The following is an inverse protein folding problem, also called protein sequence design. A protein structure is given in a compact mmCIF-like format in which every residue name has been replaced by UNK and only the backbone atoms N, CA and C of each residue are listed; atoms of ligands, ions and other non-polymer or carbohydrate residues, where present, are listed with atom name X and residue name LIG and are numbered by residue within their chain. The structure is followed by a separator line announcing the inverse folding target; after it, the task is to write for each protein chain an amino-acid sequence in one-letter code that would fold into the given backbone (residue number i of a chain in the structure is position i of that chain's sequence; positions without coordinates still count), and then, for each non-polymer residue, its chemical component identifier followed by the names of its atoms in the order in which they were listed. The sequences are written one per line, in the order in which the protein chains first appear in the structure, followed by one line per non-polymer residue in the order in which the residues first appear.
data_IF_750731664209
#
_entry.id   IF_750731664209
#
_cell.length_a   1.000
_cell.length_b   1.000
_cell.length_c   1.000
_cell.angle_alpha   90.00
_cell.angle_beta   90.00
_cell.angle_gamma   90.00
#
_symmetry.space_group_name_H-M   'P 1'
#
loop_
_entity.id
_entity.type
_entity.pdbx_description
1 polymer ?
#
# COMPACT_ATOMS: atom_id res chain seq x y z
N UNK A 1 49.05 30.00 16.84
CA UNK A 1 47.88 30.67 15.97
C UNK A 1 47.03 29.09 15.36
N UNK A 2 47.57 28.53 15.00
CA UNK A 2 47.29 27.74 13.69
C UNK A 2 46.26 26.34 14.21
N UNK A 3 46.53 26.11 15.90
CA UNK A 3 45.76 24.86 16.79
C UNK A 3 44.56 25.03 16.80
N UNK A 4 44.36 25.73 16.44
CA UNK A 4 42.64 26.99 17.16
C UNK A 4 41.93 26.66 15.18
N UNK A 5 42.65 26.87 14.55
CA UNK A 5 42.05 26.44 12.80
C UNK A 5 41.79 24.70 12.80
N UNK A 6 42.88 24.31 13.15
CA UNK A 6 42.81 22.82 12.89
C UNK A 6 41.37 22.58 14.01
N UNK A 7 41.36 22.82 15.29
CA UNK A 7 40.11 22.38 16.01
C UNK A 7 39.05 22.40 15.28
N UNK A 8 38.97 23.87 15.00
CA UNK A 8 37.68 24.83 14.63
C UNK A 8 37.08 23.36 13.14
N UNK A 9 38.46 23.33 12.54
CA UNK A 9 37.87 22.81 11.14
C UNK A 9 37.75 21.20 11.67
N UNK A 10 38.04 20.23 12.31
CA UNK A 10 37.63 19.13 12.82
C UNK A 10 36.82 19.03 13.43
N UNK A 11 35.85 20.44 14.06
CA UNK A 11 34.43 20.03 14.27
C UNK A 11 33.15 20.63 13.47
N UNK A 12 33.64 21.59 12.51
CA UNK A 12 33.24 21.24 11.01
C UNK A 12 33.09 19.95 9.79
N UNK A 13 34.02 19.55 10.04
CA UNK A 13 33.71 18.40 9.85
C UNK A 13 32.60 16.80 10.12
N UNK A 14 32.97 16.80 11.58
CA UNK A 14 31.63 16.48 12.18
C UNK A 14 30.69 16.87 12.15
N UNK A 15 30.30 17.91 12.41
CA UNK A 15 29.23 18.48 12.51
C UNK A 15 28.20 18.52 11.07
N UNK A 16 28.86 18.24 9.96
CA UNK A 16 28.78 18.78 8.43
C UNK A 16 28.30 16.79 8.43
N UNK A 17 28.56 15.90 8.59
CA UNK A 17 28.06 15.06 8.69
C UNK A 17 26.57 14.84 9.25
N UNK A 18 25.92 15.43 10.33
CA UNK A 18 25.18 14.84 11.02
C UNK A 18 23.63 15.57 10.24
N UNK A 19 24.09 16.98 9.52
CA UNK A 19 22.83 17.50 9.01
C UNK A 19 21.96 16.58 8.36
N UNK A 20 22.56 15.51 6.90
CA UNK A 20 21.84 15.33 6.35
C UNK A 20 20.67 14.00 6.85
N UNK A 21 20.72 14.12 7.96
CA UNK A 21 19.76 12.53 8.28
C UNK A 21 18.67 12.96 8.97
N UNK A 22 18.19 14.42 8.78
CA UNK A 22 16.76 14.67 9.99
C UNK A 22 15.99 14.25 8.75
N UNK A 23 15.06 13.03 9.62
CA UNK A 23 13.68 13.10 8.57
C UNK A 23 13.21 14.20 7.83
N UNK A 24 12.18 14.37 6.83
CA UNK A 24 11.02 15.00 6.67
C UNK A 24 10.29 14.72 7.28
N UNK A 25 9.34 15.33 7.96
CA UNK A 25 8.08 16.05 8.01
C UNK A 25 7.29 14.80 7.41
N UNK A 26 7.39 14.65 6.76
CA UNK A 26 6.32 13.30 5.73
C UNK A 26 6.75 12.17 5.88
N UNK A 27 8.31 11.99 5.93
CA UNK A 27 8.56 10.52 6.12
C UNK A 27 8.67 10.24 7.83
N UNK A 28 8.11 11.10 8.79
CA UNK A 28 7.84 11.06 10.06
C UNK A 28 6.52 10.52 10.29
N UNK A 29 5.63 10.93 9.05
CA UNK A 29 4.21 11.31 9.32
C UNK A 29 3.86 9.43 8.64
N UNK A 30 4.81 9.34 7.67
CA UNK A 30 4.67 8.10 7.15
C UNK A 30 4.67 6.79 7.98
N UNK A 31 6.41 7.09 8.32
CA UNK A 31 6.49 6.43 9.68
C UNK A 31 6.07 5.71 10.70
N UNK A 32 5.22 6.82 11.14
CA UNK A 32 3.93 6.66 12.75
C UNK A 32 2.42 5.55 11.87
N UNK A 33 2.79 6.10 10.70
CA UNK A 33 1.29 5.19 10.02
C UNK A 33 1.58 4.07 9.57
N UNK A 34 2.90 3.54 9.43
CA UNK A 34 3.19 1.96 8.95
C UNK A 34 3.59 1.45 10.16
N UNK A 35 3.50 1.82 11.65
CA UNK A 35 4.16 1.54 12.93
C UNK A 35 2.54 1.53 13.38
N UNK A 36 1.82 2.44 13.47
CA UNK A 36 0.25 1.82 13.73
C UNK A 36 -0.28 1.20 13.37
N UNK A 37 -0.03 0.45 11.98
CA UNK A 37 -0.72 -0.03 11.17
C UNK A 37 0.17 -2.19 11.80
N UNK A 38 1.29 -2.34 12.08
CA UNK A 38 2.04 -2.89 12.54
C UNK A 38 1.52 -3.40 14.10
N UNK A 39 0.77 -2.33 14.69
CA UNK A 39 0.67 -2.49 16.00
C UNK A 39 -1.21 -3.07 15.80
N UNK A 40 -2.01 -2.90 14.78
CA UNK A 40 -3.23 -2.98 14.50
C UNK A 40 -3.08 -4.93 13.76
N UNK A 41 -1.90 -5.39 13.92
CA UNK A 41 -1.17 -6.73 13.33
C UNK A 41 -1.28 -6.82 11.39
N UNK A 42 -1.03 -5.57 11.14
CA UNK A 42 -0.76 -5.53 9.64
C UNK A 42 0.40 -5.50 9.25
N UNK A 43 0.85 -5.95 8.27
CA UNK A 43 2.43 -6.01 7.67
C UNK A 43 2.50 -5.30 6.64
N UNK A 44 3.50 -4.41 6.78
CA UNK A 44 3.68 -2.91 5.70
C UNK A 44 5.11 -3.82 4.93
N UNK A 45 4.93 -3.33 3.98
CA UNK A 45 6.05 -4.00 2.47
C UNK A 45 5.96 -2.51 1.65
N UNK A 46 7.02 -2.21 0.80
CA UNK A 46 7.24 -1.41 -0.31
C UNK A 46 6.71 -2.36 -1.51
N UNK A 47 6.15 -2.84 -1.61
CA UNK A 47 6.16 -4.06 -3.36
C UNK A 47 4.79 -3.59 -3.66
N UNK A 48 4.78 -3.05 -5.03
CA UNK A 48 4.33 -2.83 -6.04
C UNK A 48 3.56 -3.82 -6.58
N UNK A 49 2.72 -4.16 -7.64
CA UNK A 49 2.42 -4.38 -8.63
C UNK A 49 2.82 -4.37 -9.61
N UNK A 50 3.64 -5.24 -10.88
CA UNK A 50 3.87 -5.22 -12.01
C UNK A 50 3.17 -5.12 -12.89
N UNK A 51 3.51 -3.81 -13.84
CA UNK A 51 2.99 -3.67 -14.98
C UNK A 51 2.27 -4.75 -16.36
N UNK A 52 1.35 -5.25 -16.40
CA UNK A 52 0.92 -6.45 -17.13
C UNK A 52 -0.20 -6.23 -17.97
N UNK A 53 0.58 -5.60 -19.52
CA UNK A 53 -0.45 -5.33 -20.70
C UNK A 53 -0.85 -6.14 -21.50
N UNK A 54 -0.55 -7.48 -21.41
CA UNK A 54 -0.51 -8.50 -22.26
C UNK A 54 -2.36 -9.37 -21.43
N UNK A 55 -2.21 -9.57 -20.78
CA UNK A 55 -3.75 -10.13 -19.82
C UNK A 55 -5.03 -9.03 -19.57
N UNK A 56 -4.61 -7.38 -18.91
CA UNK A 56 -5.50 -6.81 -18.51
C UNK A 56 -4.96 -5.45 -19.05
N UNK A 57 -3.79 -4.96 -20.19
CA UNK A 57 -3.67 -3.47 -20.62
C UNK A 57 -3.25 -2.66 -19.72
N UNK A 58 -3.03 -3.24 -18.44
CA UNK A 58 -2.19 -2.02 -17.58
C UNK A 58 -0.67 -1.83 -17.89
N UNK A 59 -0.25 -0.73 -18.12
CA UNK A 59 1.14 -0.17 -18.69
C UNK A 59 2.08 0.42 -17.91
N UNK A 60 1.76 0.35 -17.20
CA UNK A 60 2.78 1.11 -15.41
C UNK A 60 2.76 0.39 -14.27
N UNK A 61 3.57 0.49 -13.63
CA UNK A 61 3.79 -0.47 -12.35
C UNK A 61 2.79 0.35 -11.25
N UNK A 62 2.73 -0.82 -10.66
CA UNK A 62 1.57 0.09 -9.48
C UNK A 62 2.38 -0.28 -8.31
N UNK A 63 3.10 1.33 -8.31
CA UNK A 63 4.25 0.94 -7.36
C UNK A 63 3.72 1.73 -5.74
N UNK A 64 3.71 1.74 -4.42
CA UNK A 64 3.12 2.60 -3.15
C UNK A 64 3.56 1.18 -2.05
N UNK A 65 3.09 1.73 -1.02
CA UNK A 65 3.05 0.70 0.52
C UNK A 65 2.26 -0.46 0.52
N UNK A 66 2.36 -1.46 0.20
CA UNK A 66 1.86 -2.55 0.72
C UNK A 66 1.09 -2.79 2.36
N UNK A 67 -0.15 -2.70 2.53
CA UNK A 67 -0.83 -2.88 3.72
C UNK A 67 -1.33 -4.40 3.80
N UNK A 68 -0.59 -5.04 4.61
CA UNK A 68 -1.17 -7.12 4.19
C UNK A 68 -1.50 -7.36 5.89
N UNK A 69 -3.21 -7.61 5.48
CA UNK A 69 -3.66 -8.00 6.57
C UNK A 69 -3.34 -10.21 5.98
N UNK A 70 -3.41 -10.55 7.35
CA UNK A 70 -2.96 -12.19 7.03
C UNK A 70 -4.07 -12.62 7.65
N UNK A 71 -4.47 -14.05 6.63
CA UNK A 71 -5.82 -14.87 7.47
C UNK A 71 -5.08 -15.92 7.64
N UNK A 72 -5.16 -15.88 9.07
CA UNK A 72 -5.18 -16.59 9.95
C UNK A 72 -5.58 -17.99 9.92
N UNK A 73 -7.04 -18.32 9.59
CA UNK A 73 -7.83 -19.36 9.07
C UNK A 73 -8.02 -19.62 7.85
N UNK A 74 -7.46 -19.56 6.97
CA UNK A 74 -7.45 -19.74 5.30
C UNK A 74 -8.32 -20.54 5.30
N UNK A 75 -9.48 -21.14 4.50
CA UNK A 75 -10.69 -21.88 4.17
C UNK A 75 -9.67 -22.44 3.63
N UNK A 76 -9.38 -24.08 2.95
CA UNK A 76 -8.98 -24.89 2.32
C UNK A 76 -10.30 -24.65 0.77
N UNK A 77 -11.18 -24.50 0.91
CA UNK A 77 -12.07 -24.32 0.13
C UNK A 77 -12.02 -23.29 -0.88
N UNK A 78 -11.36 -22.16 -0.35
CA UNK A 78 -11.47 -20.63 -0.31
C UNK A 78 -10.08 -20.88 -1.72
N UNK A 79 -10.31 -20.89 -3.04
CA UNK A 79 -9.57 -20.30 -4.18
C UNK A 79 -9.36 -19.22 -5.01
N UNK A 80 -10.44 -18.37 -4.16
CA UNK A 80 -10.80 -16.99 -4.99
C UNK A 80 -9.64 -16.22 -4.67
N UNK A 81 -9.09 -15.22 -6.30
CA UNK A 81 -7.85 -14.78 -5.83
C UNK A 81 -8.41 -13.72 -7.28
N UNK A 82 -8.04 -12.54 -6.72
CA UNK A 82 -8.08 -10.98 -7.45
C UNK A 82 -7.28 -10.42 -7.15
N UNK A 83 -6.63 -9.36 -8.01
CA UNK A 83 -6.86 -8.01 -7.91
C UNK A 83 -7.10 -7.07 -8.86
N UNK A 84 -7.31 -5.34 -7.93
CA UNK A 84 -7.89 -4.51 -8.72
C UNK A 84 -6.63 -3.24 -8.37
N UNK A 85 -6.40 -2.92 -10.02
CA UNK A 85 -5.68 -1.22 -10.25
C UNK A 85 -6.70 -0.25 -10.22
N UNK A 86 -5.83 1.11 -9.81
CA UNK A 86 -6.62 2.19 -9.90
C UNK A 86 -5.78 2.75 -11.36
N UNK A 87 -5.89 2.00 -12.47
CA UNK A 87 -5.40 2.54 -13.83
C UNK A 87 -6.71 2.23 -14.80
N UNK A 88 -6.29 2.60 -15.85
CA UNK A 88 -6.89 2.35 -17.30
C UNK A 88 -6.12 0.56 -17.77
N UNK A 89 -6.89 -0.77 -17.63
CA UNK A 89 -7.05 -1.41 -18.37
C UNK A 89 -8.09 -1.73 -19.36
N UNK A 90 -8.11 -2.82 -19.85
CA UNK A 90 -8.97 -3.34 -20.60
C UNK A 90 -10.17 -3.72 -19.83
N UNK A 91 -10.18 -4.39 -18.50
CA UNK A 91 -11.03 -4.89 -17.80
C UNK A 91 -11.52 -3.95 -16.59
N UNK A 92 -12.70 -3.34 -17.31
CA UNK A 92 -13.12 -2.38 -16.26
C UNK A 92 -14.55 -3.21 -15.84
N UNK A 93 -15.11 -4.28 -16.09
CA UNK A 93 -16.51 -4.85 -15.92
C UNK A 93 -16.81 -4.95 -14.60
N UNK A 94 -17.58 -4.05 -14.01
CA UNK A 94 -18.22 -4.08 -12.38
C UNK A 94 -17.58 -3.22 -11.31
N UNK A 95 -16.77 -2.67 -11.80
CA UNK A 95 -16.12 -1.35 -11.15
C UNK A 95 -15.98 -0.25 -11.55
N UNK A 96 -15.92 0.37 -10.18
CA UNK A 96 -15.74 1.83 -10.30
C UNK A 96 -14.96 2.56 -11.36
N UNK A 97 -15.19 3.49 -11.84
CA UNK A 97 -14.70 4.21 -12.92
C UNK A 97 -13.10 4.80 -12.60
N UNK A 98 -12.50 4.28 -13.31
CA UNK A 98 -11.04 4.32 -13.34
C UNK A 98 -10.23 3.09 -12.50
N UNK A 99 -10.79 1.99 -12.33
CA UNK A 99 -10.48 0.77 -11.59
C UNK A 99 -10.68 -0.40 -13.02
N UNK A 100 -9.46 -1.28 -13.30
CA UNK A 100 -9.39 -2.38 -13.86
C UNK A 100 -9.14 -3.43 -13.14
N UNK A 101 -9.49 -4.93 -13.37
CA UNK A 101 -9.13 -5.75 -13.08
C UNK A 101 -7.15 -6.04 -13.44
N UNK A 102 -6.86 -6.90 -12.72
CA UNK A 102 -5.28 -6.97 -12.75
C UNK A 102 -5.28 -8.54 -12.83
N UNK A 103 -4.66 -9.26 -14.55
CA UNK A 103 -4.51 -10.42 -14.85
C UNK A 103 -6.10 -10.95 -14.98
N UNK A 104 -6.74 -10.69 -14.23
CA UNK A 104 -7.87 -12.29 -13.98
C UNK A 104 -9.70 -11.08 -13.98
N UNK A 105 -10.66 -11.31 -14.18
CA UNK A 105 -11.85 -10.85 -13.63
C UNK A 105 -12.24 -12.48 -12.99
N UNK A 106 -12.44 -12.27 -11.70
CA UNK A 106 -12.45 -13.69 -10.98
C UNK A 106 -14.52 -13.59 -11.02
N UNK A 107 -14.83 -14.33 -10.45
CA UNK A 107 -16.22 -14.69 -10.19
C UNK A 107 -16.77 -14.55 -8.77
N UNK A 108 -16.76 -13.28 -8.92
CA UNK A 108 -16.93 -12.77 -7.20
C UNK A 108 -18.05 -11.97 -6.99
N UNK A 109 -18.93 -11.11 -5.93
CA UNK A 109 -19.75 -9.76 -5.97
C UNK A 109 -18.89 -9.08 -5.87
N UNK A 110 -19.14 -8.37 -7.22
CA UNK A 110 -18.75 -6.85 -8.06
C UNK A 110 -19.10 -6.31 -7.05
N UNK A 111 -20.97 -5.74 -6.57
CA UNK A 111 -21.11 -5.01 -5.66
C UNK A 111 -20.23 -4.66 -4.23
N UNK A 112 -19.96 -5.87 -3.88
CA UNK A 112 -18.85 -5.71 -2.77
C UNK A 112 -17.71 -5.55 -3.32
N UNK A 113 -16.80 -5.59 -4.35
CA UNK A 113 -16.10 -5.68 -4.58
C UNK A 113 -15.72 -3.95 -4.49
N UNK A 114 -16.87 -3.13 -5.58
CA UNK A 114 -17.05 -2.01 -5.35
C UNK A 114 -17.05 -1.12 -3.90
N UNK A 115 -18.11 -1.30 -3.37
CA UNK A 115 -18.75 -1.22 -2.03
C UNK A 115 -17.41 -0.95 -1.24
N UNK A 116 -16.34 -2.00 -1.52
CA UNK A 116 -14.71 -1.59 -0.61
C UNK A 116 -13.91 -0.98 -1.45
N UNK A 117 -14.01 -0.83 -2.14
CA UNK A 117 -12.91 0.08 -3.13
C UNK A 117 -13.56 1.61 -2.90
N UNK A 118 -15.09 1.57 -2.78
CA UNK A 118 -15.54 2.80 -2.13
C UNK A 118 -15.10 3.53 -0.74
N UNK A 119 -14.79 2.49 0.08
CA UNK A 119 -14.28 2.90 1.59
C UNK A 119 -12.57 3.52 1.60
N UNK A 120 -11.67 2.44 0.49
CA UNK A 120 -10.68 2.98 0.23
C UNK A 120 -10.07 4.38 0.17
N UNK A 121 -9.04 4.83 1.53
CA UNK A 121 -8.44 5.82 1.35
C UNK A 121 -8.26 6.32 -0.18
N UNK A 122 -7.93 7.92 -0.45
CA UNK A 122 -8.45 8.29 -2.19
C UNK A 122 -7.30 8.13 -2.14
N UNK A 123 -5.86 7.92 -2.16
CA UNK A 123 -5.16 7.59 -2.95
C UNK A 123 -4.58 6.03 -2.52
N UNK A 124 -5.23 5.17 -2.33
CA UNK A 124 -4.71 4.02 -2.60
C UNK A 124 -5.23 3.69 -4.18
N UNK A 125 -4.07 2.46 -4.88
CA UNK A 125 -3.79 2.58 -6.10
C UNK A 125 -3.71 0.96 -6.39
N UNK A 126 -4.56 0.24 -5.62
CA UNK A 126 -4.35 -1.13 -5.53
C UNK A 126 -5.05 -1.62 -4.53
N UNK A 127 -5.89 -2.81 -4.69
CA UNK A 127 -6.42 -4.10 -3.51
C UNK A 127 -6.00 -5.43 -4.65
N UNK A 128 -5.56 -6.57 -3.67
CA UNK A 128 -5.58 -7.53 -3.77
C UNK A 128 -6.02 -8.63 -2.67
N UNK A 129 -6.54 -9.84 -3.12
CA UNK A 129 -7.23 -10.39 -2.30
C UNK A 129 -6.94 -11.60 -2.31
N UNK A 130 -6.01 -12.84 -1.83
CA UNK A 130 -5.94 -14.06 -1.84
C UNK A 130 -6.61 -14.97 -0.73
N UNK A 131 -7.26 -16.36 -0.94
CA UNK A 131 -7.06 -17.11 0.53
C UNK A 131 -6.12 -16.73 1.83
N UNK A 132 -4.85 -16.12 1.42
CA UNK A 132 -3.91 -16.15 2.64
C UNK A 132 -3.49 -14.96 3.26
N UNK A 133 -4.18 -13.57 2.58
CA UNK A 133 -4.31 -12.42 2.76
C UNK A 133 -5.00 -11.39 1.94
N UNK A 134 -5.17 -10.52 2.41
CA UNK A 134 -5.94 -8.97 2.08
C UNK A 134 -4.66 -8.16 1.77
N UNK A 135 -4.53 -7.67 0.93
CA UNK A 135 -3.78 -6.04 0.63
C UNK A 135 -4.39 -4.80 -0.29
N UNK A 136 -3.92 -3.92 0.49
CA UNK A 136 -4.29 -2.68 -0.43
C UNK A 136 -2.50 -2.11 -0.34
N UNK A 137 -2.60 -1.55 -1.75
CA UNK A 137 -1.02 -0.45 -2.38
C UNK A 137 -1.80 0.87 -1.97
N UNK A 138 -0.90 1.34 -1.29
CA UNK A 138 -1.17 2.85 -0.74
C UNK A 138 0.04 3.96 -1.05
N UNK A 139 -0.40 4.91 -1.65
CA UNK A 139 0.95 6.16 -2.22
C UNK A 139 1.23 6.99 -0.33
N UNK A 140 0.15 6.52 0.42
CA UNK A 140 0.45 7.38 1.59
C UNK A 140 0.57 8.65 1.90
N UNK A 141 -0.16 9.03 0.72
CA UNK A 141 -0.27 10.79 0.48
C UNK A 141 -1.96 10.56 0.91
N UNK A 142 -1.93 11.72 2.32
CA UNK A 142 -3.25 11.79 3.29
C UNK A 142 -3.29 12.67 4.11
N UNK A 143 -4.31 13.38 4.72
CA UNK A 143 -4.62 14.06 5.54
C UNK A 143 -4.42 12.84 7.26
N UNK A 144 -5.69 11.81 6.81
CA UNK A 144 -5.59 11.07 8.10
C UNK A 144 -5.44 9.64 7.37
N UNK A 145 -5.19 8.89 8.72
CA UNK A 145 -4.68 7.62 8.86
C UNK A 145 -5.55 7.26 10.02
N UNK A 146 -6.20 6.00 9.62
CA UNK A 146 -7.45 5.54 10.65
C UNK A 146 -6.90 3.64 10.40
N UNK A 147 -5.97 3.27 11.70
CA UNK A 147 -5.61 1.84 10.97
C UNK A 147 -6.50 0.98 11.37
N UNK A 148 -7.67 0.88 12.39
CA UNK A 148 -9.02 0.04 12.63
C UNK A 148 -9.78 0.48 11.74
N UNK A 149 -10.03 2.00 10.87
CA UNK A 149 -10.98 1.67 9.49
C UNK A 149 -10.38 0.58 8.48
N UNK A 150 -9.09 1.06 8.19
CA UNK A 150 -8.35 0.24 7.18
C UNK A 150 -8.53 -0.97 7.06
N UNK A 151 -7.73 -1.64 8.27
CA UNK A 151 -8.18 -3.18 9.13
C UNK A 151 -9.20 -3.77 8.77
N UNK A 152 -10.54 -3.05 8.90
CA UNK A 152 -12.11 -3.49 8.87
C UNK A 152 -12.36 -3.81 7.63
N UNK A 153 -11.60 -2.72 6.44
CA UNK A 153 -11.98 -2.83 5.25
C UNK A 153 -11.22 -3.72 4.22
N UNK A 154 -9.70 -4.30 5.03
CA UNK A 154 -9.01 -5.34 4.53
C UNK A 154 -9.86 -6.49 5.30
N UNK A 155 -10.78 -6.93 6.28
CA UNK A 155 -11.53 -7.89 6.72
C UNK A 155 -12.76 -8.39 5.71
N UNK A 156 -13.02 -6.96 5.65
CA UNK A 156 -14.93 -7.08 4.53
C UNK A 156 -13.82 -7.57 2.81
N UNK A 157 -12.89 -7.04 2.15
CA UNK A 157 -12.04 -7.80 1.42
C UNK A 157 -11.99 -9.28 1.36
N UNK A 158 -11.28 -9.63 2.81
CA UNK A 158 -11.60 -11.28 3.17
C UNK A 158 -12.42 -12.21 3.06
N UNK A 159 -13.90 -10.99 3.14
CA UNK A 159 -14.93 -12.27 3.37
C UNK A 159 -15.61 -11.96 1.81
N UNK A 160 -14.74 -11.21 0.80
CA UNK A 160 -15.75 -11.88 -0.51
C UNK A 160 -15.05 -12.85 -0.84
N UNK A 161 -16.08 -14.19 -1.71
CA UNK A 161 -15.57 -15.31 -1.60
C UNK A 161 -16.40 -15.56 -3.11
#
# INVERSE_FOLDING_TARGET
MGVWIIIVLGMLVIFGSVQWLRPSVKEKKQGQWRHQALMAGMKVSLQGLPAEPKESGIRDDVNGASYILYNPKPSKKDTCKFAVVKQQGWMQEGLPEGWSWYKEKPSVDLDAVSRVIGRLPESSVAIERTPDYSRVIWWENGQTYDPDHLKQTLEKLQAIS
#
